data_IF_273006883869
#
_entry.id   IF_273006883869
#
_cell.length_a   1.000
_cell.length_b   1.000
_cell.length_c   1.000
_cell.angle_alpha   90.00
_cell.angle_beta   90.00
_cell.angle_gamma   90.00
#
_symmetry.space_group_name_H-M   'P 1'
#
loop_
_entity.id
_entity.type
_entity.pdbx_description
1 polymer ?
#
# COMPACT_ATOMS: atom_id res chain seq x y z
N UNK A 1 3.57 -13.07 13.50
CA UNK A 1 3.28 -12.39 12.10
C UNK A 1 2.09 -12.84 11.14
N UNK A 2 2.26 -13.97 10.67
CA UNK A 2 1.10 -14.45 9.98
C UNK A 2 0.45 -15.23 10.78
N UNK A 3 0.35 -16.06 11.63
CA UNK A 3 -0.20 -15.87 12.39
C UNK A 3 -1.60 -14.62 13.17
N UNK A 4 -1.07 -13.96 13.76
CA UNK A 4 -1.59 -12.80 14.26
C UNK A 4 -2.25 -11.87 13.26
N UNK A 5 -1.60 -12.00 11.98
CA UNK A 5 -2.67 -11.09 11.17
C UNK A 5 -3.82 -11.66 10.30
N UNK A 6 -3.93 -13.20 10.41
CA UNK A 6 -5.13 -13.80 10.61
C UNK A 6 -5.96 -13.85 11.78
N UNK A 7 -5.33 -13.75 12.98
CA UNK A 7 -6.37 -13.32 14.02
C UNK A 7 -6.83 -12.44 14.20
N UNK A 8 -5.85 -11.40 14.10
CA UNK A 8 -5.97 -9.81 14.37
C UNK A 8 -7.34 -9.59 13.75
N UNK A 9 -7.88 -9.20 12.15
CA UNK A 9 -9.37 -8.88 12.10
C UNK A 9 -10.72 -10.11 12.45
N UNK A 10 -10.47 -11.27 13.67
CA UNK A 10 -11.78 -11.70 14.44
C UNK A 10 -11.53 -11.59 15.86
N UNK A 11 -10.31 -10.83 15.99
CA UNK A 11 -10.09 -10.29 17.47
C UNK A 11 -10.84 -9.55 18.35
N UNK A 12 -11.19 -9.47 19.66
CA UNK A 12 -12.16 -8.28 19.92
C UNK A 12 -13.70 -8.38 19.99
N UNK A 13 -14.05 -7.95 20.26
CA UNK A 13 -15.95 -8.80 20.74
C UNK A 13 -16.83 -7.99 19.69
N UNK A 14 -16.16 -6.91 18.87
CA UNK A 14 -17.09 -6.06 18.00
C UNK A 14 -16.58 -6.73 16.59
N UNK A 15 -15.65 -7.39 15.92
CA UNK A 15 -14.69 -7.73 14.82
C UNK A 15 -16.57 -8.45 14.36
N UNK A 16 -17.44 -8.87 14.19
CA UNK A 16 -18.53 -9.55 13.43
C UNK A 16 -19.03 -7.70 12.44
N UNK A 17 -19.48 -6.89 13.69
CA UNK A 17 -19.79 -5.39 13.32
C UNK A 17 -18.58 -5.18 12.67
N UNK A 18 -17.77 -5.05 12.51
CA UNK A 18 -16.57 -4.32 11.70
C UNK A 18 -16.23 -4.94 10.58
N UNK A 19 -16.21 -6.01 10.32
CA UNK A 19 -16.37 -6.73 9.17
C UNK A 19 -17.65 -6.59 8.55
N UNK A 20 -18.90 -6.85 8.70
CA UNK A 20 -20.15 -6.50 7.82
C UNK A 20 -19.94 -4.49 7.39
N UNK A 21 -19.93 -3.83 8.23
CA UNK A 21 -20.05 -2.78 8.22
C UNK A 21 -18.93 -2.62 6.97
N UNK A 22 -17.72 -2.65 7.08
CA UNK A 22 -16.72 -2.33 6.45
C UNK A 22 -16.96 -3.12 4.76
N UNK A 23 -17.55 -4.74 5.00
CA UNK A 23 -18.02 -4.92 3.43
C UNK A 23 -19.09 -4.80 2.86
N UNK A 24 -19.93 -3.75 3.40
CA UNK A 24 -20.94 -3.05 3.27
C UNK A 24 -20.16 -1.94 2.61
N UNK A 25 -19.65 -1.17 3.49
CA UNK A 25 -18.74 0.21 2.78
C UNK A 25 -18.04 -0.51 1.33
N UNK A 26 -17.40 -1.51 1.08
CA UNK A 26 -16.42 -2.23 0.06
C UNK A 26 -17.66 -1.81 -0.86
N UNK A 27 -18.85 -2.26 -0.61
CA UNK A 27 -19.70 -2.53 -2.00
C UNK A 27 -20.30 -1.13 -2.29
N UNK A 28 -20.78 -0.48 -1.46
CA UNK A 28 -20.93 1.24 -1.44
C UNK A 28 -19.90 2.15 -1.86
N UNK A 29 -18.76 1.77 -2.28
CA UNK A 29 -17.20 2.64 -2.80
C UNK A 29 -17.51 2.76 -3.67
N UNK A 30 -18.24 2.08 -4.77
CA UNK A 30 -18.99 2.69 -6.46
C UNK A 30 -19.40 4.21 -5.73
N UNK A 31 -19.96 4.54 -4.78
CA UNK A 31 -20.46 5.89 -4.71
C UNK A 31 -19.34 6.87 -4.39
N UNK A 32 -17.99 6.49 -4.11
CA UNK A 32 -17.04 7.56 -3.98
C UNK A 32 -17.16 7.68 -2.66
N UNK A 33 -17.62 8.17 -2.16
CA UNK A 33 -17.74 8.55 -0.76
C UNK A 33 -17.99 7.82 0.52
N UNK A 34 -18.13 6.21 0.58
CA UNK A 34 -17.83 5.29 1.01
C UNK A 34 -16.10 4.85 1.36
N UNK A 35 -16.00 4.98 0.49
CA UNK A 35 -14.23 4.83 -0.27
C UNK A 35 -13.19 5.54 0.68
N UNK A 36 -14.07 7.04 1.49
CA UNK A 36 -13.10 7.77 2.19
C UNK A 36 -13.51 7.04 3.41
N UNK A 37 -14.40 6.57 4.18
CA UNK A 37 -14.34 5.94 5.47
C UNK A 37 -13.46 4.52 5.22
N UNK A 38 -13.55 3.95 4.28
CA UNK A 38 -12.88 2.45 4.41
C UNK A 38 -11.52 3.04 4.70
N UNK A 39 -10.99 3.89 3.87
CA UNK A 39 -9.53 5.01 3.58
C UNK A 39 -8.82 5.03 5.16
N UNK A 40 -9.64 5.94 5.57
CA UNK A 40 -9.86 6.78 7.43
C UNK A 40 -9.55 5.38 7.73
N UNK A 41 -10.49 4.24 7.81
CA UNK A 41 -10.38 2.68 8.93
C UNK A 41 -9.35 2.33 8.78
N UNK A 42 -8.48 1.94 7.72
CA UNK A 42 -7.33 1.90 6.97
C UNK A 42 -5.99 2.41 8.12
N UNK A 43 -6.53 3.86 8.01
CA UNK A 43 -5.48 4.44 9.09
C UNK A 43 -5.16 3.91 10.41
N UNK A 44 -7.07 4.29 10.80
CA UNK A 44 -7.16 3.31 12.28
C UNK A 44 -6.50 2.29 12.34
N UNK A 45 -6.70 0.93 11.81
CA UNK A 45 -6.04 -0.11 11.84
C UNK A 45 -4.36 0.20 11.86
N UNK A 46 -3.90 0.88 11.10
CA UNK A 46 -2.60 1.34 10.87
C UNK A 46 -1.78 1.59 12.66
N UNK A 47 -2.40 2.61 12.49
CA UNK A 47 -2.25 3.48 14.27
C UNK A 47 -2.60 2.92 15.40
N UNK A 48 -3.67 2.02 14.95
CA UNK A 48 -3.89 0.92 16.24
C UNK A 48 -2.45 0.11 16.77
N UNK A 49 -2.37 -0.73 15.45
CA UNK A 49 -0.96 -1.49 15.09
C UNK A 49 0.12 -0.92 15.42
N UNK A 50 0.55 -0.10 15.20
CA UNK A 50 1.88 0.95 15.25
C UNK A 50 2.13 1.09 16.49
N UNK A 51 0.78 1.66 17.19
CA UNK A 51 1.00 1.53 18.73
C UNK A 51 0.90 0.52 19.85
N UNK A 52 0.89 -0.65 18.72
CA UNK A 52 0.74 -1.65 19.81
C UNK A 52 -0.89 -2.38 20.30
N UNK A 53 -1.63 -1.53 20.05
CA UNK A 53 -3.20 -1.65 20.20
C UNK A 53 -3.38 -3.10 19.81
N UNK A 54 -4.16 -4.00 20.29
CA UNK A 54 -4.27 -5.55 19.85
C UNK A 54 -5.63 -5.64 19.73
N UNK A 55 -6.56 -4.74 19.73
CA UNK A 55 -7.73 -4.94 19.53
C UNK A 55 -8.07 -4.03 18.08
N UNK A 56 -9.15 -4.99 17.36
CA UNK A 56 -10.09 -4.45 16.03
C UNK A 56 -10.17 -2.92 16.36
N UNK A 57 -10.06 -2.14 15.46
CA UNK A 57 -10.62 -0.40 15.39
C UNK A 57 -12.14 -0.66 14.94
N UNK A 58 -13.02 0.27 16.04
CA UNK A 58 -14.58 0.00 15.85
C UNK A 58 -14.74 1.49 14.38
N UNK A 59 -16.02 0.80 13.68
CA UNK A 59 -16.56 2.23 12.83
C UNK A 59 -17.36 3.57 13.66
N UNK A 60 -16.43 3.56 14.69
CA UNK A 60 -16.72 5.33 15.18
C UNK A 60 -16.42 6.38 14.95
N UNK A 61 -16.60 7.53 15.80
CA UNK A 61 -16.02 8.74 14.82
C UNK A 61 -15.91 9.01 13.24
N UNK A 62 -17.15 8.82 12.81
CA UNK A 62 -17.04 8.92 10.76
C UNK A 62 -16.70 10.23 10.98
N UNK A 63 -16.63 11.00 11.58
CA UNK A 63 -16.25 12.52 11.22
C UNK A 63 -14.46 12.26 10.78
N UNK A 64 -14.14 11.76 12.16
CA UNK A 64 -12.35 11.81 12.02
C UNK A 64 -11.90 10.23 11.13
N UNK A 65 -12.90 9.41 10.71
CA UNK A 65 -12.58 8.65 9.50
C UNK A 65 -12.88 9.25 8.26
N UNK A 66 -13.83 10.11 7.96
CA UNK A 66 -13.56 11.16 6.77
C UNK A 66 -12.24 12.02 6.57
N UNK A 67 -11.88 12.28 7.38
CA UNK A 67 -10.89 13.06 7.77
C UNK A 67 -9.57 12.63 7.03
N UNK A 68 -9.52 11.25 8.09
CA UNK A 68 -8.10 10.47 7.86
C UNK A 68 -8.21 9.58 6.22
N UNK A 69 -9.28 9.74 5.78
CA UNK A 69 -9.97 8.85 4.51
C UNK A 69 -9.08 10.03 3.36
N UNK A 70 -9.44 11.08 3.60
CA UNK A 70 -9.07 12.20 2.67
C UNK A 70 -7.76 12.42 2.53
N UNK A 71 -7.10 12.59 4.34
CA UNK A 71 -5.85 12.82 4.10
C UNK A 71 -5.12 11.14 3.67
N UNK A 72 -5.44 10.26 3.59
CA UNK A 72 -4.74 9.03 2.73
C UNK A 72 -4.87 8.95 1.57
N UNK A 73 -5.74 9.59 1.42
CA UNK A 73 -6.18 9.97 -0.43
C UNK A 73 -5.75 10.77 -1.14
N UNK A 74 -4.69 12.02 -0.55
CA UNK A 74 -4.20 13.46 -0.96
C UNK A 74 -2.32 12.15 -0.88
N UNK A 75 -2.20 11.60 -0.03
CA UNK A 75 -0.78 10.83 -0.28
C UNK A 75 -1.39 10.32 -1.41
N UNK A 76 -1.91 9.17 -1.55
CA UNK A 76 -2.17 8.59 -2.74
C UNK A 76 -2.23 9.34 -3.90
N UNK A 77 -2.26 10.34 -3.98
CA UNK A 77 -2.45 11.68 -5.37
C UNK A 77 -1.50 11.57 -5.65
N UNK A 78 -0.88 12.18 -4.12
CA UNK A 78 0.96 12.59 -4.42
C UNK A 78 1.72 11.24 -5.29
N UNK A 79 1.54 10.23 -4.74
CA UNK A 79 2.36 9.02 -4.92
C UNK A 79 2.08 8.77 -6.53
N UNK A 80 0.46 8.91 -6.85
CA UNK A 80 0.16 8.84 -8.41
C UNK A 80 1.08 9.74 -9.12
N UNK A 81 1.36 11.34 -8.61
CA UNK A 81 1.97 12.32 -9.23
C UNK A 81 3.29 11.69 -9.77
N UNK A 82 3.99 11.10 -8.58
CA UNK A 82 5.51 10.82 -8.57
C UNK A 82 5.35 9.72 -10.01
N UNK A 83 4.76 8.98 -9.78
CA UNK A 83 4.67 8.13 -10.49
C UNK A 83 4.54 8.19 -12.25
N UNK A 84 3.60 8.88 -12.41
CA UNK A 84 3.06 9.77 -13.85
C UNK A 84 4.35 10.74 -14.03
N UNK A 85 5.66 11.48 -12.88
CA UNK A 85 6.08 12.25 -13.53
C UNK A 85 7.25 11.57 -13.71
N UNK A 86 7.65 9.96 -13.22
CA UNK A 86 8.95 8.83 -13.42
C UNK A 86 8.21 8.24 -14.63
N UNK A 87 6.94 8.24 -15.27
CA UNK A 87 6.57 7.59 -16.67
C UNK A 87 6.15 8.71 -18.01
N UNK A 88 6.83 10.18 -17.94
CA UNK A 88 6.83 11.11 -18.62
C UNK A 88 8.21 11.07 -18.82
N UNK A 89 9.10 10.93 -17.36
CA UNK A 89 10.91 11.23 -17.81
C UNK A 89 11.53 10.36 -18.71
N UNK A 90 11.13 8.82 -18.10
CA UNK A 90 11.08 7.75 -18.95
C UNK A 90 10.60 8.02 -20.76
N UNK A 91 9.04 8.37 -20.63
CA UNK A 91 9.12 8.38 -21.69
C UNK A 91 9.89 9.28 -22.74
N UNK A 92 10.15 10.23 -22.25
CA UNK A 92 10.75 11.95 -22.67
C UNK A 92 12.45 11.28 -23.46
N UNK A 93 12.94 10.53 -21.88
CA UNK A 93 14.51 10.21 -22.37
C UNK A 93 14.75 9.48 -23.69
N UNK A 94 13.52 8.04 -23.40
CA UNK A 94 13.51 7.47 -24.23
C UNK A 94 13.42 7.90 -26.13
N UNK A 95 12.10 8.66 -25.69
CA UNK A 95 11.82 8.94 -26.58
C UNK A 95 12.91 10.39 -27.74
N UNK A 96 13.65 10.77 -26.79
CA UNK A 96 14.52 11.93 -27.45
C UNK A 96 15.51 11.33 -27.42
N UNK A 97 16.39 10.21 -26.99
CA UNK A 97 16.83 8.97 -27.43
C UNK A 97 16.85 8.41 -28.57
N UNK A 98 15.75 8.24 -28.87
CA UNK A 98 15.36 7.53 -30.47
C UNK A 98 15.37 8.48 -30.99
N UNK A 99 15.08 9.74 -31.53
CA UNK A 99 15.34 10.93 -32.00
C UNK A 99 16.97 11.33 -32.41
N UNK A 100 17.59 11.61 -31.13
CA UNK A 100 19.35 11.40 -31.33
C UNK A 100 20.13 10.76 -31.61
N UNK A 101 20.04 9.12 -31.83
CA UNK A 101 20.06 8.07 -32.39
C UNK A 101 19.96 7.97 -33.70
N UNK A 102 20.39 8.41 -34.72
CA UNK A 102 20.06 8.97 -35.95
C UNK A 102 21.29 8.15 -36.01
N UNK A 103 20.75 6.34 -36.52
CA UNK A 103 22.27 5.52 -36.60
C UNK A 103 22.80 5.58 -37.85
N UNK A 104 24.09 5.86 -37.92
CA UNK A 104 24.87 5.50 -39.05
C UNK A 104 25.69 3.94 -39.14
N UNK A 105 25.47 2.96 -37.80
CA UNK A 105 25.48 2.00 -38.16
C UNK A 105 25.09 0.89 -38.84
N UNK A 106 23.66 1.17 -39.57
CA UNK A 106 22.86 -0.28 -40.46
C UNK A 106 21.94 -0.77 -39.83
N UNK A 107 21.65 -0.61 -38.47
CA UNK A 107 20.76 -1.65 -37.68
C UNK A 107 19.69 -0.99 -37.68
N UNK A 108 18.80 -2.02 -38.49
CA UNK A 108 17.27 -1.67 -38.24
C UNK A 108 16.46 -1.19 -37.37
N UNK A 109 15.79 0.24 -37.80
CA UNK A 109 15.18 0.86 -36.36
C UNK A 109 14.10 0.33 -35.81
N UNK A 110 13.86 -0.70 -36.11
CA UNK A 110 12.54 -1.84 -35.09
C UNK A 110 13.03 -2.14 -34.10
N UNK A 111 14.62 -2.71 -34.26
CA UNK A 111 15.52 -3.06 -33.25
C UNK A 111 16.11 -2.26 -32.40
N UNK A 112 16.58 -1.35 -32.85
CA UNK A 112 16.90 -0.06 -32.04
C UNK A 112 16.06 0.26 -31.00
N UNK A 113 14.90 1.13 -31.59
CA UNK A 113 13.36 1.27 -31.03
C UNK A 113 12.69 0.34 -30.14
N UNK A 114 12.57 -1.39 -30.26
CA UNK A 114 13.03 -2.16 -29.65
C UNK A 114 13.26 -2.54 -28.42
N UNK A 115 14.88 -2.23 -28.30
CA UNK A 115 15.78 -2.24 -27.16
C UNK A 115 15.24 -0.87 -25.85
N UNK A 116 15.06 0.16 -27.13
CA UNK A 116 14.84 1.64 -25.72
C UNK A 116 13.49 0.88 -24.82
N UNK A 117 12.40 0.59 -25.87
CA UNK A 117 11.44 0.56 -25.22
C UNK A 117 11.43 -0.77 -23.99
N UNK A 118 12.22 -1.71 -24.41
CA UNK A 118 12.26 -2.45 -22.95
C UNK A 118 12.88 -1.85 -22.09
N UNK A 119 14.11 -1.47 -21.97
CA UNK A 119 14.94 -0.40 -21.05
C UNK A 119 13.99 0.54 -20.39
N UNK A 120 12.88 1.05 -20.99
CA UNK A 120 11.80 2.12 -20.13
C UNK A 120 11.17 1.00 -19.13
N UNK A 121 10.44 -0.04 -20.08
CA UNK A 121 9.83 -0.91 -19.04
C UNK A 121 10.12 -1.32 -18.14
N UNK A 122 11.42 -1.98 -17.95
CA UNK A 122 12.58 -2.19 -17.02
C UNK A 122 12.92 -1.30 -16.07
N UNK A 123 13.19 0.18 -16.04
CA UNK A 123 13.14 1.40 -15.63
C UNK A 123 11.80 1.40 -14.43
N UNK A 124 10.78 1.91 -15.53
CA UNK A 124 9.94 1.93 -14.93
C UNK A 124 9.10 0.66 -13.76
N UNK A 125 9.30 -0.72 -14.06
CA UNK A 125 8.98 -1.53 -13.50
C UNK A 125 9.50 -1.12 -11.95
N UNK A 126 11.02 -1.12 -12.00
CA UNK A 126 11.78 -0.96 -10.82
C UNK A 126 11.05 -0.01 -10.02
N UNK A 127 10.62 1.69 -10.88
CA UNK A 127 10.36 2.36 -9.60
C UNK A 127 9.01 2.16 -9.42
N UNK A 128 8.11 1.20 -9.93
CA UNK A 128 6.75 0.66 -9.11
C UNK A 128 7.04 0.11 -8.28
N UNK A 129 8.09 -0.67 -8.16
CA UNK A 129 8.73 -2.03 -7.38
C UNK A 129 9.04 -1.53 -6.11
N UNK A 130 9.53 -0.36 -6.09
CA UNK A 130 10.36 0.76 -4.55
C UNK A 130 9.32 1.49 -4.19
N UNK A 131 8.09 2.03 -5.05
CA UNK A 131 7.25 2.58 -4.57
C UNK A 131 6.52 1.77 -3.81
N UNK A 132 5.93 0.53 -4.57
CA UNK A 132 5.25 -0.45 -3.37
C UNK A 132 5.70 -1.10 -2.31
N UNK A 133 6.95 -1.19 -2.40
CA UNK A 133 7.97 -1.28 -1.14
C UNK A 133 8.37 -0.25 0.38
N UNK A 134 8.07 1.62 -0.46
CA UNK A 134 8.19 2.29 0.23
C UNK A 134 7.35 2.65 1.03
N UNK A 135 6.02 3.06 0.17
CA UNK A 135 4.75 3.97 0.68
C UNK A 135 4.06 3.48 1.16
N UNK A 136 3.73 1.80 1.98
CA UNK A 136 3.07 1.24 2.71
C UNK A 136 3.49 1.85 3.99
N UNK A 137 4.78 2.06 4.04
CA UNK A 137 5.72 2.40 5.22
C UNK A 137 5.40 3.98 5.82
N UNK A 138 5.10 4.46 4.52
CA UNK A 138 5.10 5.80 4.28
C UNK A 138 3.35 6.10 4.96
N UNK A 139 2.90 5.20 4.91
CA UNK A 139 1.18 5.35 5.39
C UNK A 139 1.56 4.97 6.85
N UNK A 140 2.28 3.76 7.30
CA UNK A 140 2.49 3.73 8.48
C UNK A 140 2.72 5.03 9.56
N UNK A 141 3.92 5.62 8.99
CA UNK A 141 4.42 6.62 9.51
C UNK A 141 3.19 8.12 9.76
N UNK A 142 2.50 7.95 8.54
CA UNK A 142 1.27 9.13 8.57
C UNK A 142 0.50 8.65 9.79
N UNK A 143 -0.05 7.51 10.00
CA UNK A 143 -0.79 7.17 11.02
C UNK A 143 -0.17 6.98 12.24
N UNK A 144 0.77 6.55 12.32
CA UNK A 144 1.75 7.06 13.92
C UNK A 144 1.88 8.14 14.14
N UNK A 145 1.99 9.18 13.54
CA UNK A 145 2.53 10.43 14.10
C UNK A 145 1.18 11.31 13.52
N UNK A 146 -0.11 10.53 12.93
CA UNK A 146 -1.22 11.66 12.81
C UNK A 146 -0.97 12.74 12.00
N UNK A 147 0.45 12.90 10.98
CA UNK A 147 1.03 13.79 10.18
C UNK A 147 0.93 13.81 8.97
N UNK A 148 0.34 14.36 8.10
CA UNK A 148 0.98 14.49 6.18
C UNK A 148 2.09 14.40 5.71
N UNK A 149 2.60 15.31 6.45
CA UNK A 149 4.29 15.32 6.94
C UNK A 149 5.35 14.08 7.17
N UNK A 150 4.63 13.58 8.23
CA UNK A 150 5.59 11.97 8.87
C UNK A 150 5.60 11.41 7.66
N UNK A 151 4.34 11.11 6.55
CA UNK A 151 4.58 10.35 5.73
C UNK A 151 6.27 10.70 4.52
N UNK A 152 6.88 11.99 4.65
CA UNK A 152 7.81 12.35 3.66
C UNK A 152 9.09 12.01 4.56
N UNK A 153 8.89 11.89 5.51
CA UNK A 153 10.14 11.30 6.50
C UNK A 153 10.93 10.21 5.92
N UNK A 154 11.86 10.53 4.87
CA UNK A 154 11.96 9.52 4.24
C UNK A 154 13.19 8.75 5.52
N UNK A 155 13.67 9.43 6.47
CA UNK A 155 14.94 9.05 7.60
C UNK A 155 14.17 7.82 8.49
N UNK A 156 12.68 8.51 9.09
CA UNK A 156 12.09 7.54 9.46
C UNK A 156 11.52 6.70 9.06
N UNK A 157 10.76 6.65 7.93
CA UNK A 157 10.14 5.70 6.68
C UNK A 157 11.43 4.66 6.34
N UNK A 158 12.61 5.02 5.64
CA UNK A 158 14.03 4.12 5.58
C UNK A 158 14.58 3.02 6.37
N UNK A 159 14.68 3.57 8.36
CA UNK A 159 14.68 3.25 8.85
C UNK A 159 13.92 2.22 9.40
N UNK A 160 12.21 2.41 8.89
CA UNK A 160 11.35 1.27 9.62
C UNK A 160 11.36 0.43 8.46
N UNK A 161 11.56 1.01 7.25
CA UNK A 161 11.53 -0.08 6.20
C UNK A 161 12.48 -0.68 5.78
N UNK A 162 13.69 -0.31 5.53
CA UNK A 162 14.72 -1.48 5.31
C UNK A 162 15.22 -2.14 6.44
N UNK A 163 14.46 -2.54 7.56
CA UNK A 163 14.25 -3.75 8.29
C UNK A 163 14.38 -5.16 7.88
N UNK A 164 15.14 -6.56 8.46
CA UNK A 164 14.13 -7.61 7.75
C UNK A 164 12.75 -7.95 8.43
N UNK A 165 12.21 -7.26 9.51
CA UNK A 165 10.96 -7.63 9.64
C UNK A 165 10.01 -7.07 8.57
N UNK A 166 10.56 -5.53 8.10
CA UNK A 166 9.49 -5.21 7.49
C UNK A 166 9.44 -5.89 6.20
N UNK A 167 11.03 -5.96 5.32
CA UNK A 167 10.68 -7.14 4.30
C UNK A 167 10.08 -8.56 4.43
N UNK A 168 9.86 -9.13 5.92
CA UNK A 168 8.90 -9.97 6.23
C UNK A 168 7.52 -10.07 6.08
N UNK A 169 7.54 -8.88 6.21
CA UNK A 169 5.77 -8.27 6.20
C UNK A 169 5.79 -8.19 4.74
N UNK A 170 6.24 -7.34 4.08
CA UNK A 170 6.00 -7.46 2.68
C UNK A 170 5.88 -8.58 2.26
N UNK A 171 6.87 -9.53 2.01
CA UNK A 171 6.50 -10.95 1.69
C UNK A 171 5.25 -11.30 2.25
N UNK A 172 4.69 -11.37 3.34
CA UNK A 172 3.62 -11.98 3.70
C UNK A 172 2.38 -11.50 3.23
N UNK A 173 2.76 -9.89 3.19
CA UNK A 173 1.45 -9.33 2.41
C UNK A 173 0.89 -9.95 0.72
N UNK A 174 2.07 -10.01 0.31
CA UNK A 174 2.04 -10.42 -1.12
C UNK A 174 1.55 -12.15 -1.03
N UNK A 175 1.90 -13.18 0.24
CA UNK A 175 1.30 -14.53 0.38
C UNK A 175 -0.04 -14.19 0.81
N UNK A 176 -0.64 -13.38 1.77
CA UNK A 176 -2.27 -13.54 1.64
C UNK A 176 -2.61 -13.05 0.74
N UNK A 177 -2.59 -11.83 0.43
CA UNK A 177 -2.95 -11.20 -0.67
C UNK A 177 -3.60 -12.49 -2.60
N UNK A 178 -2.15 -12.93 -2.58
CA UNK A 178 -2.68 -13.85 -3.71
C UNK A 178 -3.56 -15.20 -3.16
N UNK A 179 -3.00 -15.57 -1.69
CA UNK A 179 -3.47 -16.89 -1.34
C UNK A 179 -5.20 -16.42 -1.18
N UNK A 180 -5.43 -15.59 -0.14
CA UNK A 180 -6.76 -15.16 0.51
C UNK A 180 -7.37 -14.11 -0.22
N UNK A 181 -6.67 -13.31 -1.26
CA UNK A 181 -7.34 -12.57 -2.28
C UNK A 181 -7.70 -12.89 -3.47
N UNK A 182 -6.92 -13.90 -3.69
CA UNK A 182 -8.00 -15.28 -4.43
C UNK A 182 -8.95 -15.66 -4.19
N UNK A 183 -9.08 -16.03 -3.37
CA UNK A 183 -10.21 -17.24 -2.69
C UNK A 183 -11.59 -16.42 -2.06
N UNK A 184 -11.31 -15.28 -1.81
CA UNK A 184 -12.22 -13.82 -1.38
C UNK A 184 -12.19 -13.64 -3.15
N UNK A 185 -11.60 -12.73 -3.64
CA UNK A 185 -12.08 -12.75 -5.40
C UNK A 185 -13.20 -13.57 -6.52
N UNK A 186 -12.91 -14.86 -5.94
CA UNK A 186 -13.42 -16.20 -6.55
C UNK A 186 -15.15 -15.96 -5.30
N UNK A 187 -15.04 -15.70 -4.30
CA UNK A 187 -15.85 -16.16 -3.39
C UNK A 187 -16.94 -14.77 -3.74
N UNK A 188 -16.61 -13.65 -4.42
CA UNK A 188 -17.59 -12.61 -4.59
C UNK A 188 -18.44 -12.92 -5.39
N UNK A 189 -18.07 -13.74 -6.11
CA UNK A 189 -19.23 -14.73 -7.03
C UNK A 189 -20.39 -14.94 -6.23
N UNK A 190 -20.26 -14.96 -4.88
CA UNK A 190 -21.37 -15.89 -4.17
C UNK A 190 -22.23 -14.60 -2.92
N UNK A 191 -21.79 -13.35 -3.35
CA UNK A 191 -21.68 -12.21 -2.09
C UNK A 191 -20.48 -12.30 -0.95
N UNK A 192 -20.16 -13.37 -0.34
CA UNK A 192 -19.91 -13.50 0.48
C UNK A 192 -18.29 -13.01 0.84
N UNK A 193 -17.55 -13.01 -0.64
CA UNK A 193 -16.22 -12.95 -0.65
C UNK A 193 -15.85 -11.12 -0.69
N UNK A 194 -16.87 -10.67 -0.83
CA UNK A 194 -16.80 -9.13 -0.21
C UNK A 194 -16.18 -8.80 1.23
N UNK A 195 -16.78 -9.48 1.94
CA UNK A 195 -16.54 -9.83 3.33
C UNK A 195 -15.24 -10.02 3.69
N UNK A 196 -14.67 -11.10 2.66
CA UNK A 196 -13.49 -11.98 2.42
C UNK A 196 -12.37 -10.84 1.79
N UNK A 197 -12.59 -10.05 1.14
CA UNK A 197 -12.09 -8.92 0.66
C UNK A 197 -11.35 -7.94 1.59
N UNK A 198 -12.62 -7.36 2.58
CA UNK A 198 -11.99 -6.44 3.57
C UNK A 198 -11.16 -7.03 4.17
N UNK A 199 -11.81 -8.21 4.91
CA UNK A 199 -11.02 -9.16 5.88
C UNK A 199 -9.04 -8.87 5.29
N UNK A 200 -9.21 -9.44 4.37
CA UNK A 200 -8.00 -9.24 3.33
C UNK A 200 -6.96 -7.99 4.01
N UNK A 201 -7.96 -6.87 3.14
CA UNK A 201 -7.39 -5.80 3.44
C UNK A 201 -6.77 -5.31 5.34
N UNK A 202 -7.29 -5.65 6.17
CA UNK A 202 -7.44 -5.45 7.69
C UNK A 202 -5.76 -6.43 7.98
N UNK A 203 -5.52 -7.42 7.66
CA UNK A 203 -4.58 -8.55 7.33
C UNK A 203 -3.22 -7.66 7.12
N UNK A 204 -4.02 -7.00 5.39
CA UNK A 204 -2.96 -6.33 4.92
C UNK A 204 -2.02 -5.07 5.68
N UNK A 205 -2.83 -4.15 6.02
CA UNK A 205 -2.84 -2.93 6.93
C UNK A 205 -1.86 -3.46 8.02
N UNK A 206 -2.67 -4.51 8.51
CA UNK A 206 -1.28 -5.13 10.27
C UNK A 206 -0.02 -5.67 9.46
N UNK A 207 -0.15 -6.04 8.80
CA UNK A 207 1.07 -6.93 8.53
C UNK A 207 2.11 -5.36 8.07
N UNK A 208 1.99 -4.63 7.40
CA UNK A 208 2.41 -3.49 7.23
C UNK A 208 3.06 -2.63 8.23
N UNK A 209 1.77 -2.21 9.52
CA UNK A 209 2.04 -1.51 10.25
C UNK A 209 3.09 -2.08 11.61
N UNK A 210 2.64 -3.79 11.60
CA UNK A 210 3.21 -4.37 12.62
C UNK A 210 4.70 -4.60 12.06
N UNK A 211 4.81 -4.76 10.63
CA UNK A 211 6.53 -5.00 10.45
C UNK A 211 6.96 -3.62 10.65
N UNK A 212 6.58 -2.42 10.09
CA UNK A 212 7.20 -1.07 10.34
C UNK A 212 7.52 -1.15 11.66
N UNK A 213 6.89 -1.03 12.49
CA UNK A 213 6.78 -0.72 13.84
C UNK A 213 8.15 -1.72 14.43
N UNK A 214 8.17 -2.73 13.96
CA UNK A 214 8.95 -3.73 14.38
C UNK A 214 10.16 -3.45 14.13
N UNK A 215 10.32 -2.63 13.03
CA UNK A 215 11.45 -2.22 12.07
C UNK A 215 11.98 -1.41 12.71
N UNK A 216 11.33 -0.40 13.33
CA UNK A 216 11.68 1.34 14.27
C UNK A 216 12.05 1.00 15.16
N UNK A 217 11.64 -0.20 16.13
CA UNK A 217 11.96 -1.02 17.64
C UNK A 217 13.40 -1.48 17.55
N UNK A 218 13.53 -1.98 16.20
CA UNK A 218 15.05 -2.76 16.32
C UNK A 218 16.11 -1.97 15.77
N UNK A 219 16.07 -1.09 15.06
CA UNK A 219 17.03 0.13 15.02
C UNK A 219 17.39 1.29 15.39
N UNK A 220 16.05 1.61 16.81
CA UNK A 220 16.35 2.19 17.89
C UNK A 220 17.40 1.46 18.96
N UNK A 221 17.61 -0.03 18.77
CA UNK A 221 17.77 -0.59 19.83
C UNK A 221 19.66 -0.46 19.78
N UNK A 222 20.24 -0.20 18.46
CA UNK A 222 21.35 -0.65 18.33
C UNK A 222 22.29 0.96 18.80
N UNK A 223 21.51 1.65 19.48
CA UNK A 223 22.24 2.97 20.06
C UNK A 223 22.05 3.16 21.31
#
# INVERSE_FOLDING_TARGET
MLSDALRYPLDGESWVRTILIGGLLTVLSVLVLPWFFLQGYYVRVLRGVTNGDPDLPQFDDWVELLIDGVKLFVLNVFVVIVLLAVQIAVAVLLGAGSLLAGDPSGVDPGAASGRLGLLGIVVFAVAVLLLSYVVPAMFANFAREDSLVAAFDLSTVLSGALTREYLIAWVLVIAVSLVLGTIASVLTLLLVGIFGLFYVQIATYYLFGRGFAAGLDADGAEY
#
